data_IF_924539158596
#
_entry.id   IF_924539158596
#
_cell.length_a   1.000
_cell.length_b   1.000
_cell.length_c   1.000
_cell.angle_alpha   90.00
_cell.angle_beta   90.00
_cell.angle_gamma   90.00
#
_symmetry.space_group_name_H-M   'P 1'
#
loop_
_entity.id
_entity.type
_entity.pdbx_description
1 polymer ?
#
# COMPACT_ATOMS: atom_id res chain seq x y z
N UNK A 1 21.27 15.92 0.93
CA UNK A 1 19.97 16.39 -0.06
C UNK A 1 20.20 16.10 -0.97
N UNK A 2 20.83 15.86 -2.04
CA UNK A 2 20.03 15.11 -3.45
C UNK A 2 19.36 13.97 -3.48
N UNK A 3 19.47 12.90 -2.46
CA UNK A 3 18.25 11.82 -2.71
C UNK A 3 17.33 11.95 -1.69
N UNK A 4 17.43 12.81 -1.22
CA UNK A 4 16.22 13.42 -0.77
C UNK A 4 15.35 13.89 -1.90
N UNK A 5 15.39 14.75 -2.44
CA UNK A 5 14.80 15.39 -3.10
C UNK A 5 14.61 14.32 -4.65
N UNK A 6 15.37 13.63 -4.65
CA UNK A 6 14.81 12.56 -5.81
C UNK A 6 13.94 11.87 -5.80
N UNK A 7 13.90 11.20 -3.78
CA UNK A 7 12.51 10.11 -3.75
C UNK A 7 11.64 11.18 -3.63
N UNK A 8 11.36 12.40 -3.20
CA UNK A 8 10.53 13.10 -3.57
C UNK A 8 9.42 13.20 -4.91
N UNK A 9 10.72 13.14 -5.93
CA UNK A 9 10.09 13.78 -7.12
C UNK A 9 9.95 12.03 -7.43
N UNK A 10 9.91 11.14 -7.25
CA UNK A 10 9.79 9.67 -7.64
C UNK A 10 8.76 9.74 -6.96
N UNK A 11 8.31 10.11 -5.96
CA UNK A 11 6.98 10.06 -5.09
C UNK A 11 5.82 10.64 -5.61
N UNK A 12 6.19 11.85 -5.95
CA UNK A 12 5.15 12.64 -6.72
C UNK A 12 4.65 12.11 -8.60
N UNK A 13 5.89 11.72 -8.74
CA UNK A 13 6.04 10.85 -10.62
C UNK A 13 4.38 9.52 -10.02
N UNK A 14 4.81 9.22 -9.00
CA UNK A 14 4.38 8.16 -8.69
C UNK A 14 2.65 8.32 -8.77
N UNK A 15 2.77 9.18 -7.42
CA UNK A 15 1.03 9.49 -7.63
C UNK A 15 0.28 10.03 -8.69
N UNK A 16 1.39 11.04 -9.23
CA UNK A 16 0.65 11.08 -10.73
C UNK A 16 0.27 9.78 -11.61
N UNK A 17 1.43 8.98 -11.97
CA UNK A 17 0.35 7.49 -12.27
C UNK A 17 -0.65 6.72 -11.41
N UNK A 18 -0.66 6.96 -10.39
CA UNK A 18 -1.45 5.82 -9.64
C UNK A 18 -3.06 6.48 -10.02
N UNK A 19 -3.04 7.97 -10.40
CA UNK A 19 -4.30 8.34 -10.84
C UNK A 19 -4.06 8.69 -12.57
N UNK A 20 -3.51 7.79 -13.11
CA UNK A 20 -3.89 8.12 -14.28
C UNK A 20 -4.91 7.76 -14.81
N UNK A 21 -5.38 8.41 -16.01
CA UNK A 21 -7.05 8.54 -16.79
C UNK A 21 -6.56 7.50 -18.03
N UNK A 22 -7.93 6.88 -18.92
CA UNK A 22 -7.85 6.33 -19.84
C UNK A 22 -7.99 7.39 -21.04
N UNK A 23 -8.34 6.90 -21.71
CA UNK A 23 -8.60 8.05 -22.98
C UNK A 23 -9.98 8.30 -22.99
N UNK A 24 -11.26 7.88 -21.81
CA UNK A 24 -12.48 8.20 -22.20
C UNK A 24 -11.92 9.92 -20.34
N UNK A 25 -10.79 9.72 -20.33
CA UNK A 25 -11.03 10.27 -19.07
C UNK A 25 -11.47 10.08 -17.80
N UNK A 26 -11.51 8.37 -17.47
CA UNK A 26 -11.40 7.41 -16.80
C UNK A 26 -10.37 7.29 -15.49
N UNK A 27 -10.58 7.42 -14.23
CA UNK A 27 -9.34 6.71 -13.27
C UNK A 27 -9.16 5.44 -13.47
N UNK A 28 -8.11 5.12 -13.37
CA UNK A 28 -7.91 3.44 -14.20
C UNK A 28 -7.98 2.33 -12.98
N UNK A 29 -7.40 3.31 -12.07
CA UNK A 29 -7.14 2.39 -10.32
C UNK A 29 -8.18 2.89 -9.38
N UNK A 30 -9.46 3.26 -10.26
CA UNK A 30 -10.50 3.49 -8.97
C UNK A 30 -11.84 2.74 -8.73
N UNK A 31 -11.28 1.61 -9.23
CA UNK A 31 -12.31 0.46 -9.07
C UNK A 31 -13.71 0.65 -10.10
N UNK A 32 -15.07 0.26 -9.13
CA UNK A 32 -16.11 0.85 -9.83
C UNK A 32 -16.39 2.23 -9.92
N UNK A 33 -15.71 3.39 -9.22
CA UNK A 33 -15.99 4.69 -9.53
C UNK A 33 -15.06 5.68 -10.65
N UNK A 34 -14.93 4.98 -12.45
CA UNK A 34 -14.27 5.93 -12.91
C UNK A 34 -13.92 7.12 -12.51
N UNK A 35 -15.20 8.14 -12.22
CA UNK A 35 -14.66 9.57 -12.86
C UNK A 35 -14.38 10.17 -11.11
N UNK A 36 -13.97 9.48 -9.95
CA UNK A 36 -13.46 9.73 -8.97
C UNK A 36 -12.23 10.00 -8.82
N UNK A 37 -11.17 10.94 -8.27
CA UNK A 37 -9.89 10.75 -8.37
C UNK A 37 -9.82 9.31 -7.47
N UNK A 38 -8.73 8.40 -7.71
CA UNK A 38 -8.85 7.45 -6.44
C UNK A 38 -7.24 7.59 -5.63
N UNK A 39 -6.60 8.47 -5.55
CA UNK A 39 -5.39 8.90 -4.24
C UNK A 39 -5.24 10.20 -4.68
N UNK A 40 -5.08 10.62 -3.06
CA UNK A 40 -4.79 11.90 -2.87
C UNK A 40 -3.75 12.12 -1.21
N UNK A 41 -3.01 13.01 -1.85
CA UNK A 41 -1.57 13.66 -0.22
C UNK A 41 -2.53 14.23 0.36
N UNK A 42 -2.31 14.03 1.55
CA UNK A 42 -3.00 14.59 2.64
C UNK A 42 -2.17 15.76 3.36
N UNK A 43 -2.29 16.71 3.94
CA UNK A 43 -1.48 17.59 4.51
C UNK A 43 -0.16 17.26 5.37
N UNK A 44 -0.29 16.42 6.03
CA UNK A 44 0.71 15.77 6.71
C UNK A 44 1.59 14.80 5.97
N UNK A 45 1.39 14.68 4.36
CA UNK A 45 2.16 13.96 3.68
C UNK A 45 1.35 12.30 3.32
N UNK A 46 0.33 11.75 4.00
CA UNK A 46 0.20 10.38 3.64
C UNK A 46 -0.89 10.68 2.72
N UNK A 47 -0.39 9.27 1.97
CA UNK A 47 -1.34 8.94 0.67
C UNK A 47 -2.85 8.42 0.68
N UNK A 48 -3.59 8.46 0.40
CA UNK A 48 -5.13 8.23 1.08
C UNK A 48 -5.64 7.60 -0.62
N UNK A 49 -6.58 6.09 -0.32
CA UNK A 49 -7.18 5.82 -1.35
C UNK A 49 -8.74 5.75 -1.53
N UNK A 50 -9.69 6.67 -2.15
CA UNK A 50 -10.73 6.94 -2.03
C UNK A 50 -11.74 6.37 -3.28
N UNK A 51 -11.47 5.15 -3.43
CA UNK A 51 -11.72 4.62 -4.83
C UNK A 51 -12.65 3.45 -4.20
N UNK A 52 -12.66 1.83 -4.51
CA UNK A 52 -13.30 0.86 -4.15
C UNK A 52 -12.92 -0.30 -4.46
N UNK A 53 -12.86 -1.66 -3.68
CA UNK A 53 -12.25 -2.65 -3.77
C UNK A 53 -12.51 -3.42 -5.18
N UNK A 54 -13.83 -2.83 -6.58
CA UNK A 54 -14.62 -3.39 -6.74
C UNK A 54 -13.89 -3.61 -8.48
N UNK A 55 -13.57 -4.72 -9.04
CA UNK A 55 -13.43 -4.57 -10.45
C UNK A 55 -14.75 -4.61 -11.32
N UNK A 56 -14.47 -4.20 -12.23
CA UNK A 56 -15.58 -3.49 -13.37
C UNK A 56 -14.80 -5.16 -14.16
N UNK A 57 -16.28 -5.40 -14.94
CA UNK A 57 -16.32 -6.86 -15.60
C UNK A 57 -17.22 -6.20 -17.24
N UNK A 58 -16.97 -6.78 -18.25
CA UNK A 58 -17.20 -7.16 -19.17
C UNK A 58 -17.70 -8.42 -19.67
N UNK A 59 -18.85 -8.54 -20.30
CA UNK A 59 -19.26 -9.61 -20.57
C UNK A 59 -18.73 -9.53 -22.01
N UNK A 60 -18.13 -10.85 -22.63
CA UNK A 60 -17.33 -11.18 -23.35
C UNK A 60 -18.08 -12.01 -24.32
N UNK A 61 -18.80 -13.16 -23.79
CA UNK A 61 -19.81 -13.87 -24.26
C UNK A 61 -21.00 -14.03 -23.24
N UNK A 62 -21.84 -14.76 -23.88
CA UNK A 62 -22.70 -15.51 -22.94
C UNK A 62 -22.86 -16.01 -21.54
N UNK A 63 -21.86 -16.61 -21.87
CA UNK A 63 -20.82 -17.56 -20.28
C UNK A 63 -20.09 -16.99 -20.09
N UNK A 64 -19.01 -15.60 -20.28
CA UNK A 64 -17.98 -15.35 -19.54
C UNK A 64 -17.90 -14.04 -19.39
N UNK A 65 -17.45 -13.42 -18.29
CA UNK A 65 -17.50 -12.38 -17.84
C UNK A 65 -15.67 -12.38 -17.54
N UNK A 66 -15.23 -10.91 -18.23
CA UNK A 66 -13.69 -10.32 -17.83
C UNK A 66 -13.44 -9.63 -17.23
N UNK A 67 -12.40 -9.09 -16.29
CA UNK A 67 -12.43 -8.47 -15.18
C UNK A 67 -11.99 -7.01 -16.32
N UNK A 68 -11.86 -5.49 -16.15
CA UNK A 68 -11.25 -4.64 -17.23
C UNK A 68 -10.55 -4.02 -16.34
N UNK A 69 -10.28 -3.84 -14.78
CA UNK A 69 -9.74 -3.21 -14.55
C UNK A 69 -9.17 -3.82 -12.56
N UNK A 70 -7.74 -3.56 -12.15
CA UNK A 70 -7.60 -3.55 -10.97
C UNK A 70 -7.76 -2.22 -10.16
N UNK A 71 -8.16 -2.71 -9.01
CA UNK A 71 -8.84 -1.44 -7.63
C UNK A 71 -7.11 -1.19 -7.39
N UNK A 72 -6.52 0.33 -7.40
CA UNK A 72 -5.99 0.72 -6.38
C UNK A 72 -5.58 0.66 -5.42
N UNK A 73 -6.37 0.23 -4.28
CA UNK A 73 -6.14 -0.33 -2.96
C UNK A 73 -5.60 -1.92 -3.14
N UNK A 74 -5.81 -2.88 -3.77
CA UNK A 74 -5.24 -4.39 -4.10
C UNK A 74 -3.83 -4.05 -4.58
N UNK A 75 -3.58 -2.90 -5.58
CA UNK A 75 -2.35 -2.97 -6.03
C UNK A 75 -0.92 -2.49 -5.28
N UNK A 76 -1.33 -1.25 -4.72
CA UNK A 76 -0.63 0.01 -4.05
C UNK A 76 -1.36 -0.02 -2.48
N UNK A 77 -2.31 -0.33 -1.88
CA UNK A 77 -2.53 -0.19 -0.50
C UNK A 77 -2.31 -1.84 0.42
N UNK A 78 -2.75 -2.61 -0.27
CA UNK A 78 -2.42 -4.18 0.04
C UNK A 78 -1.09 -5.05 -0.09
N UNK A 79 0.26 -3.92 0.41
CA UNK A 79 1.59 -4.44 0.38
C UNK A 79 1.93 -5.29 2.05
N UNK A 80 2.33 -6.43 1.67
CA UNK A 80 2.54 -7.99 2.97
C UNK A 80 3.65 -7.29 3.18
N UNK A 81 3.77 -7.29 4.38
CA UNK A 81 5.40 -6.57 5.25
C UNK A 81 5.63 -8.33 5.49
N UNK A 82 6.74 -8.44 5.23
CA UNK A 82 7.63 -9.49 4.58
C UNK A 82 8.35 -9.87 6.26
N UNK A 83 8.73 -8.74 6.60
CA UNK A 83 9.49 -8.57 8.37
C UNK A 83 8.32 -8.48 9.20
N UNK A 84 7.31 -8.49 9.39
CA UNK A 84 5.95 -8.41 10.40
C UNK A 84 6.30 -6.64 11.05
N UNK A 85 5.29 -6.66 12.02
CA UNK A 85 5.37 -5.10 12.11
C UNK A 85 5.57 -5.06 13.98
N UNK A 86 6.49 -6.27 14.37
CA UNK A 86 6.61 -6.54 15.49
C UNK A 86 8.49 -6.16 16.06
N UNK A 87 8.59 -5.11 16.54
CA UNK A 87 10.15 -4.95 16.68
C UNK A 87 10.31 -4.71 18.10
N UNK A 88 11.57 -5.83 18.80
CA UNK A 88 12.03 -5.97 19.92
C UNK A 88 12.37 -4.49 20.01
N UNK A 89 12.29 -4.13 21.31
CA UNK A 89 13.48 -3.41 22.63
C UNK A 89 13.83 -3.62 23.18
N UNK A 90 15.42 -3.81 23.27
CA UNK A 90 15.93 -4.23 24.31
C UNK A 90 16.88 -2.82 25.51
N UNK A 91 16.42 -2.79 26.34
CA UNK A 91 17.31 -1.70 27.12
C UNK A 91 18.12 -1.68 27.53
N UNK A 92 19.49 -1.94 26.16
CA UNK A 92 20.98 -1.96 26.86
C UNK A 92 21.71 -1.26 27.09
N UNK A 93 23.06 -1.54 28.35
CA UNK A 93 23.24 -0.34 29.09
C UNK A 93 24.93 -0.36 28.26
N UNK A 94 25.33 0.86 28.82
CA UNK A 94 26.94 0.62 28.37
C UNK A 94 27.65 -0.40 28.83
N UNK A 95 28.23 -1.29 28.11
CA UNK A 95 29.12 -2.52 28.14
C UNK A 95 28.18 -3.76 27.95
N UNK A 96 26.82 -3.42 27.88
CA UNK A 96 26.75 -4.78 27.69
C UNK A 96 26.79 -5.58 25.75
N UNK A 97 26.97 -6.68 25.69
CA UNK A 97 26.61 -7.49 25.13
C UNK A 97 25.29 -8.43 24.82
N UNK A 98 24.85 -8.41 23.59
CA UNK A 98 23.47 -9.05 23.23
C UNK A 98 23.62 -10.15 22.58
N UNK A 99 23.45 -11.26 23.13
CA UNK A 99 23.42 -12.16 21.98
C UNK A 99 21.90 -13.30 22.28
N UNK A 100 21.20 -13.25 21.06
CA UNK A 100 20.04 -13.81 21.46
C UNK A 100 20.01 -14.82 20.29
N UNK A 101 19.36 -15.78 20.98
CA UNK A 101 19.11 -17.51 19.83
C UNK A 101 17.71 -17.75 19.43
N UNK A 102 16.64 -17.09 20.78
CA UNK A 102 15.32 -17.28 20.50
C UNK A 102 14.55 -16.08 21.44
N UNK A 103 13.71 -15.79 21.02
CA UNK A 103 12.90 -14.77 21.92
C UNK A 103 11.06 -15.52 21.53
N UNK A 104 10.67 -15.28 22.81
CA UNK A 104 8.77 -15.30 22.82
C UNK A 104 8.01 -14.17 23.20
N UNK A 105 7.25 -13.40 22.21
CA UNK A 105 6.30 -12.87 23.05
C UNK A 105 5.25 -13.82 23.88
N UNK A 106 4.99 -13.10 25.20
CA UNK A 106 3.76 -13.71 26.33
C UNK A 106 3.00 -12.40 26.61
N UNK A 107 2.76 -11.56 25.54
CA UNK A 107 1.32 -10.76 25.95
C UNK A 107 0.34 -11.31 24.89
N UNK A 108 -0.67 -11.61 25.39
CA UNK A 108 -1.62 -12.40 24.72
C UNK A 108 -3.08 -11.29 24.40
N UNK A 109 -2.36 -9.57 24.18
CA UNK A 109 -2.87 -8.79 23.95
C UNK A 109 -2.66 -8.14 22.59
N UNK A 110 -1.07 -8.68 22.13
CA UNK A 110 -0.03 -8.36 21.00
C UNK A 110 -0.89 -8.91 19.78
N UNK A 111 -1.25 -7.58 18.76
CA UNK A 111 -1.62 -8.06 17.64
C UNK A 111 -0.33 -8.03 16.41
N UNK A 112 0.80 -7.81 16.66
CA UNK A 112 1.45 -8.02 15.78
C UNK A 112 1.67 -9.09 14.68
N UNK A 113 2.03 -8.52 13.24
CA UNK A 113 2.77 -9.26 12.70
C UNK A 113 4.05 -10.35 12.71
N UNK A 114 3.87 -10.92 12.99
CA UNK A 114 5.43 -12.05 13.16
C UNK A 114 5.70 -12.54 12.15
N UNK A 115 7.16 -12.29 11.48
CA UNK A 115 6.97 -13.77 10.36
C UNK A 115 8.50 -13.76 10.37
#
# INVERSE_FOLDING_TARGET
>A
QAKKRELEEIANNFLNLVNAQDESGNYVFAGTKPKSQPFYRDKDGSVQYAGDDYQRKMKVSSMLDMPMNDPGSKLFMEIPNPFGDYQPSYDLQSGSDLLLSKATNVDAKDTASYR
#
